data_IF_069436120735
#
_entry.id   IF_069436120735
#
_cell.length_a   1.000
_cell.length_b   1.000
_cell.length_c   1.000
_cell.angle_alpha   90.00
_cell.angle_beta   90.00
_cell.angle_gamma   90.00
#
_symmetry.space_group_name_H-M   'P 1'
#
loop_
_entity.id
_entity.type
_entity.pdbx_description
1 polymer ?
#
# COMPACT_ATOMS: atom_id res chain seq x y z
N UNK A 1 36.06 33.07 -18.16
CA UNK A 1 35.32 32.19 -16.52
C UNK A 1 35.86 33.22 -15.45
N UNK A 2 35.17 33.68 -14.77
CA UNK A 2 36.23 34.13 -13.13
C UNK A 2 36.63 33.28 -12.43
N UNK A 3 37.51 32.31 -12.23
CA UNK A 3 37.67 31.05 -11.54
C UNK A 3 37.70 31.16 -10.06
N UNK A 4 38.02 32.32 -9.36
CA UNK A 4 38.05 32.88 -7.96
C UNK A 4 36.08 32.84 -7.90
N UNK A 5 35.12 33.54 -8.77
CA UNK A 5 33.87 32.94 -8.46
C UNK A 5 32.98 31.29 -8.60
N UNK A 6 33.98 31.34 -9.39
CA UNK A 6 33.46 29.28 -9.37
C UNK A 6 34.18 28.77 -8.00
N UNK A 7 35.23 28.94 -7.66
CA UNK A 7 35.89 28.51 -6.80
C UNK A 7 35.13 28.34 -5.54
N UNK A 8 34.58 29.62 -5.25
CA UNK A 8 33.51 30.46 -4.10
C UNK A 8 31.74 29.69 -4.47
N UNK A 9 31.48 29.40 -5.83
CA UNK A 9 30.09 28.61 -5.91
C UNK A 9 30.54 27.48 -5.23
N UNK A 10 31.60 26.75 -5.68
CA UNK A 10 31.81 24.96 -5.31
C UNK A 10 32.14 25.02 -4.12
N UNK A 11 32.28 25.55 -3.46
CA UNK A 11 32.64 25.52 -1.49
C UNK A 11 31.23 25.77 -1.14
N UNK A 12 30.62 26.77 -1.36
CA UNK A 12 29.68 27.03 -1.01
C UNK A 12 28.32 25.98 -1.43
N UNK A 13 28.41 25.83 -2.76
CA UNK A 13 27.57 24.43 -2.93
C UNK A 13 27.49 23.25 -2.07
N UNK A 14 29.11 23.14 -2.10
CA UNK A 14 29.24 21.37 -0.98
C UNK A 14 28.80 21.92 0.17
N UNK A 15 29.01 23.21 1.05
CA UNK A 15 28.40 23.33 2.45
C UNK A 15 26.69 23.30 2.65
N UNK A 16 26.64 24.08 1.66
CA UNK A 16 24.81 24.63 1.28
C UNK A 16 24.01 22.80 1.32
N UNK A 17 25.04 22.19 0.48
CA UNK A 17 24.32 20.71 -0.44
C UNK A 17 24.45 19.51 1.01
N UNK A 18 25.34 19.53 2.18
CA UNK A 18 25.48 19.05 3.38
C UNK A 18 24.17 19.19 4.19
N UNK A 19 24.05 20.55 4.30
CA UNK A 19 23.14 21.17 5.20
C UNK A 19 21.97 20.89 4.71
N UNK A 20 21.39 20.75 3.65
CA UNK A 20 20.22 20.85 3.05
C UNK A 20 19.89 19.56 3.05
N UNK A 21 20.71 18.76 2.84
CA UNK A 21 21.00 16.94 2.96
C UNK A 21 20.18 16.28 4.80
N UNK A 22 20.65 17.37 5.35
CA UNK A 22 20.62 16.92 6.93
C UNK A 22 19.25 17.06 7.40
N UNK A 23 18.95 18.63 6.26
CA UNK A 23 17.08 18.96 6.86
C UNK A 23 16.18 17.47 5.98
N UNK A 24 16.84 17.44 5.15
CA UNK A 24 15.74 16.26 4.29
C UNK A 24 15.70 15.02 4.83
N UNK A 25 17.12 14.82 5.90
CA UNK A 25 16.88 13.08 6.50
C UNK A 25 16.24 13.86 7.71
N UNK A 26 15.63 14.86 8.47
CA UNK A 26 15.33 15.01 9.41
C UNK A 26 13.74 15.19 8.97
N UNK A 27 13.20 15.73 7.93
CA UNK A 27 11.91 15.49 7.29
C UNK A 27 11.54 14.31 7.27
N UNK A 28 12.59 13.22 7.02
CA UNK A 28 12.08 11.53 6.73
C UNK A 28 11.93 10.97 8.63
N UNK A 29 12.85 11.75 9.40
CA UNK A 29 12.46 11.23 10.89
C UNK A 29 11.79 12.07 11.35
N UNK A 30 10.63 13.05 10.85
CA UNK A 30 9.70 13.90 11.72
C UNK A 30 9.09 13.08 12.93
N UNK A 31 9.56 13.49 14.09
CA UNK A 31 8.52 13.13 15.01
C UNK A 31 7.04 13.18 15.75
N UNK A 32 5.98 14.08 14.66
CA UNK A 32 4.80 15.35 14.50
C UNK A 32 4.16 13.60 14.90
N UNK A 33 2.93 14.07 15.48
CA UNK A 33 1.77 13.17 16.03
C UNK A 33 0.97 14.17 16.49
N UNK A 34 -0.71 13.48 16.04
CA UNK A 34 -1.75 14.67 16.09
C UNK A 34 -3.01 13.42 16.42
N UNK A 35 -3.63 13.48 16.80
CA UNK A 35 -5.21 12.71 17.16
C UNK A 35 -6.26 13.23 16.03
N UNK A 36 -6.06 14.35 15.58
CA UNK A 36 -6.89 15.41 14.90
C UNK A 36 -6.18 15.11 13.26
N UNK A 37 -7.37 14.37 12.46
CA UNK A 37 -7.14 13.64 10.83
C UNK A 37 -6.67 15.35 10.23
N UNK A 38 -7.44 16.15 10.78
CA UNK A 38 -7.32 17.37 9.75
C UNK A 38 -5.74 18.05 9.87
N UNK A 39 -5.38 18.12 10.96
CA UNK A 39 -3.72 18.58 11.32
C UNK A 39 -2.58 17.85 11.12
N UNK A 40 -2.83 16.24 11.02
CA UNK A 40 -2.49 15.61 10.32
C UNK A 40 -2.33 15.36 8.81
N UNK A 41 -3.31 16.12 8.07
CA UNK A 41 -3.48 16.31 6.98
C UNK A 41 -2.67 17.57 6.74
N UNK A 42 -2.25 18.59 6.84
CA UNK A 42 -2.01 19.55 6.99
C UNK A 42 -0.51 19.65 7.18
N UNK A 43 -0.20 18.96 7.87
CA UNK A 43 1.06 18.67 8.58
C UNK A 43 1.64 17.64 7.23
N UNK A 44 1.26 16.68 6.94
CA UNK A 44 1.75 15.67 5.98
C UNK A 44 1.61 16.68 4.63
N UNK A 45 0.96 17.64 4.51
CA UNK A 45 1.07 18.03 3.60
C UNK A 45 2.48 19.07 3.39
N UNK A 46 2.19 19.98 4.42
CA UNK A 46 3.31 20.65 4.00
C UNK A 46 4.77 20.58 4.44
N UNK A 47 4.96 19.05 4.83
CA UNK A 47 6.25 18.29 4.89
C UNK A 47 6.88 17.75 3.59
N UNK A 48 5.60 17.57 3.12
CA UNK A 48 5.61 16.60 1.61
C UNK A 48 6.19 18.17 1.11
N UNK A 49 5.64 19.27 0.79
CA UNK A 49 6.39 20.12 0.00
C UNK A 49 7.47 20.33 0.23
N UNK A 50 7.62 20.54 1.29
CA UNK A 50 9.02 21.34 1.83
C UNK A 50 10.54 20.12 1.70
N UNK A 51 10.24 18.91 2.09
CA UNK A 51 10.81 17.48 1.13
C UNK A 51 11.50 17.77 -0.11
N UNK A 52 10.16 17.65 -1.18
CA UNK A 52 10.21 17.83 -2.57
C UNK A 52 10.87 19.42 -3.03
N UNK A 53 10.92 20.67 -2.07
CA UNK A 53 11.59 21.56 -2.81
C UNK A 53 13.25 21.78 -2.35
N UNK A 54 13.02 20.99 -1.25
CA UNK A 54 14.30 20.81 -0.34
C UNK A 54 15.66 19.91 -1.51
N UNK A 55 14.53 18.82 -1.71
CA UNK A 55 15.11 17.69 -2.82
C UNK A 55 15.82 18.06 -4.35
N UNK A 56 14.54 18.76 -4.82
CA UNK A 56 15.22 19.26 -6.45
C UNK A 56 16.56 20.77 -5.63
N UNK A 57 16.31 21.34 -4.37
CA UNK A 57 17.46 22.37 -4.28
C UNK A 57 18.36 21.38 -4.07
N UNK A 58 18.71 20.51 -3.15
CA UNK A 58 19.87 19.58 -2.95
C UNK A 58 20.38 19.17 -4.55
N UNK A 59 19.53 18.54 -5.62
CA UNK A 59 19.65 18.06 -6.68
C UNK A 59 20.58 18.70 -8.02
N UNK A 60 19.85 20.51 -7.30
CA UNK A 60 20.81 21.23 -8.31
C UNK A 60 21.98 21.80 -7.75
N UNK A 61 22.45 21.95 -6.48
CA UNK A 61 23.48 22.65 -6.04
C UNK A 61 24.19 20.95 -6.14
N UNK A 62 23.85 19.61 -5.92
CA UNK A 62 25.39 18.62 -6.34
C UNK A 62 25.55 18.87 -8.05
N UNK A 63 25.13 19.72 -8.68
CA UNK A 63 25.12 19.89 -9.87
C UNK A 63 26.22 20.63 -10.29
N UNK A 64 26.81 21.77 -8.82
CA UNK A 64 27.75 22.58 -9.70
C UNK A 64 29.18 22.02 -8.91
N UNK A 65 28.86 21.13 -8.63
CA UNK A 65 30.93 20.34 -8.64
C UNK A 65 31.89 20.62 -9.39
N UNK A 66 31.69 20.91 -10.79
CA UNK A 66 32.32 21.12 -11.50
C UNK A 66 32.35 22.26 -12.03
N UNK A 67 31.73 23.40 -11.64
CA UNK A 67 31.74 25.05 -11.20
C UNK A 67 30.26 24.91 -12.05
N UNK A 68 29.23 26.31 -12.12
CA UNK A 68 28.19 26.66 -12.38
C UNK A 68 28.53 26.88 -13.92
N UNK A 69 27.53 26.15 -14.38
CA UNK A 69 26.96 26.33 -16.30
C UNK A 69 25.23 26.29 -15.89
N UNK A 70 24.64 27.76 -16.85
CA UNK A 70 23.12 28.03 -16.59
C UNK A 70 22.60 26.84 -17.29
N UNK A 71 22.80 26.34 -18.78
CA UNK A 71 22.39 25.87 -19.08
C UNK A 71 22.57 23.92 -18.39
N UNK A 72 23.62 23.68 -18.15
CA UNK A 72 23.46 22.58 -16.94
C UNK A 72 22.55 22.64 -15.89
N UNK A 73 21.91 23.82 -15.12
CA UNK A 73 21.27 24.17 -14.43
C UNK A 73 20.20 24.01 -14.99
N UNK A 74 19.94 24.40 -15.92
CA UNK A 74 18.19 24.29 -16.39
C UNK A 74 17.88 22.93 -16.96
N UNK A 75 18.74 22.16 -17.48
CA UNK A 75 18.44 20.74 -18.01
C UNK A 75 18.37 20.18 -16.45
N UNK A 76 19.17 19.97 -15.72
CA UNK A 76 19.04 18.93 -13.96
C UNK A 76 17.27 19.63 -13.68
N UNK A 77 17.01 20.94 -13.94
CA UNK A 77 15.89 21.10 -13.17
C UNK A 77 15.37 20.49 -13.79
N UNK A 78 14.97 20.43 -15.14
CA UNK A 78 13.66 19.80 -15.75
C UNK A 78 13.90 18.31 -15.92
N UNK A 79 15.18 17.85 -15.17
CA UNK A 79 15.29 16.58 -15.40
C UNK A 79 14.81 15.78 -14.06
N UNK A 80 15.06 16.87 -13.01
CA UNK A 80 14.58 16.23 -11.28
C UNK A 80 13.36 15.20 -11.55
N UNK A 81 13.64 14.65 -11.03
CA UNK A 81 12.34 13.51 -10.51
C UNK A 81 12.27 13.69 -8.72
N UNK A 82 11.12 13.85 -8.67
CA UNK A 82 10.70 13.35 -7.25
C UNK A 82 10.83 12.65 -6.53
N UNK A 83 11.93 12.19 -5.56
CA UNK A 83 12.08 11.15 -4.80
C UNK A 83 10.90 10.79 -3.42
N UNK A 84 10.34 9.09 -3.58
CA UNK A 84 9.43 8.89 -2.98
C UNK A 84 9.56 9.69 -1.04
N UNK A 85 8.37 9.98 -0.63
CA UNK A 85 8.55 10.49 0.34
C UNK A 85 7.06 9.62 1.29
N UNK A 86 7.24 9.17 2.01
CA UNK A 86 6.59 9.12 3.07
C UNK A 86 6.68 9.38 4.23
N UNK A 87 5.46 10.32 4.82
CA UNK A 87 4.90 11.41 6.06
C UNK A 87 3.57 11.14 6.20
N UNK A 88 3.19 10.59 7.84
CA UNK A 88 2.04 10.43 8.29
C UNK A 88 1.72 10.76 10.16
N UNK A 89 1.27 11.78 9.91
CA UNK A 89 1.19 11.96 11.77
C UNK A 89 0.18 12.02 12.71
N UNK A 90 -1.47 11.44 11.43
CA UNK A 90 -2.28 10.70 12.37
C UNK A 90 -2.01 9.76 13.36
N UNK A 91 -2.12 9.62 14.69
CA UNK A 91 -2.28 9.02 15.56
C UNK A 91 -3.58 7.94 15.42
N UNK A 92 -4.66 8.15 14.96
CA UNK A 92 -5.98 7.04 15.24
C UNK A 92 -5.93 6.37 14.28
N UNK A 93 -4.59 5.80 13.52
CA UNK A 93 -4.26 4.44 13.43
C UNK A 93 -3.46 3.87 13.53
N UNK A 94 -4.25 2.87 14.89
CA UNK A 94 -2.70 2.38 15.65
C UNK A 94 -1.67 2.81 16.39
N UNK A 95 -1.34 2.91 17.53
CA UNK A 95 -1.05 3.42 18.62
C UNK A 95 0.21 1.95 18.15
N UNK A 96 1.34 2.54 17.18
CA UNK A 96 2.79 1.73 17.55
C UNK A 96 3.69 2.74 17.02
N UNK A 97 4.69 3.63 17.54
CA UNK A 97 5.64 3.59 16.68
C UNK A 97 6.52 2.33 16.56
N UNK A 98 6.57 1.63 15.49
CA UNK A 98 7.63 0.76 15.28
C UNK A 98 8.88 1.18 15.19
N UNK A 99 9.52 1.42 16.29
CA UNK A 99 10.41 1.77 15.98
C UNK A 99 12.00 0.30 15.03
N UNK A 100 11.37 0.74 13.94
CA UNK A 100 12.16 -0.14 12.46
C UNK A 100 13.73 -0.78 13.23
N UNK A 101 13.71 -1.66 13.42
CA UNK A 101 15.41 -2.29 13.94
C UNK A 101 16.25 -2.20 12.32
N UNK A 102 15.42 -1.72 11.40
CA UNK A 102 16.06 -1.65 9.97
C UNK A 102 15.66 -1.22 9.27
N UNK A 103 15.84 0.30 9.29
CA UNK A 103 14.72 1.36 8.02
C UNK A 103 15.26 1.28 6.83
N UNK A 104 16.72 1.16 6.75
CA UNK A 104 17.14 1.04 5.45
C UNK A 104 16.70 -0.11 4.76
N UNK A 105 16.78 -1.46 5.62
CA UNK A 105 15.75 -2.85 4.77
C UNK A 105 14.72 -2.25 4.14
N UNK A 106 13.74 -2.13 5.06
CA UNK A 106 12.64 -1.58 4.66
C UNK A 106 11.59 -0.90 3.58
N UNK A 107 12.79 0.34 3.58
CA UNK A 107 12.93 0.92 2.10
C UNK A 107 13.23 0.09 1.00
N UNK A 108 14.29 -0.61 1.02
CA UNK A 108 14.45 -1.28 -0.03
C UNK A 108 13.26 -2.01 -0.42
N UNK A 109 12.43 -2.82 0.65
CA UNK A 109 11.37 -3.61 0.16
C UNK A 109 10.07 -2.72 -0.31
N UNK A 110 10.00 -1.89 0.21
CA UNK A 110 8.96 -1.01 -0.02
C UNK A 110 8.88 -0.27 -1.64
N UNK A 111 10.16 -0.23 -1.88
CA UNK A 111 10.85 0.02 -3.32
C UNK A 111 10.35 -0.93 -4.40
N UNK A 112 11.13 -2.21 -4.08
CA UNK A 112 10.83 -3.52 -4.70
C UNK A 112 8.68 -3.69 -4.41
N UNK A 113 8.12 -3.71 -3.73
CA UNK A 113 6.79 -3.71 -3.79
C UNK A 113 5.74 -2.59 -4.57
N UNK A 114 5.89 -1.23 -4.49
CA UNK A 114 6.00 -0.40 -5.13
C UNK A 114 6.47 -0.40 -6.59
N UNK A 115 7.66 -1.15 -6.78
CA UNK A 115 7.84 -1.37 -8.40
C UNK A 115 7.15 -2.52 -8.86
N UNK A 116 7.16 -3.54 -8.25
CA UNK A 116 5.81 -4.84 -8.89
C UNK A 116 4.66 -4.35 -8.68
N UNK A 117 3.76 -4.02 -8.20
CA UNK A 117 2.66 -2.41 -7.85
C UNK A 117 2.42 -2.12 -8.92
N UNK A 118 3.59 -1.16 -9.58
CA UNK A 118 3.43 -0.42 -10.60
C UNK A 118 3.81 -0.75 -12.12
N UNK A 119 4.39 -1.99 -12.36
CA UNK A 119 4.58 -2.94 -13.35
C UNK A 119 3.56 -3.86 -13.78
N UNK A 120 2.64 -4.16 -12.48
CA UNK A 120 1.64 -5.12 -12.68
C UNK A 120 0.31 -4.72 -12.51
N UNK A 121 0.48 -2.98 -12.36
CA UNK A 121 -0.55 -2.64 -12.17
C UNK A 121 -1.81 -3.36 -11.21
N UNK A 122 -1.18 -3.74 -9.79
CA UNK A 122 -1.97 -4.01 -8.58
C UNK A 122 -1.77 -3.18 -7.65
N UNK A 123 -2.87 -3.44 -6.92
CA UNK A 123 -2.81 -2.87 -5.58
C UNK A 123 -2.00 -3.22 -4.17
N UNK A 124 -1.11 -2.15 -3.25
CA UNK A 124 0.09 -2.77 -2.39
C UNK A 124 -0.46 -3.78 -1.84
N UNK A 125 -1.72 -4.30 -1.34
CA UNK A 125 -2.20 -5.42 -0.21
C UNK A 125 -2.56 -6.60 -0.81
N UNK A 126 -2.22 -6.52 -2.35
CA UNK A 126 -2.30 -7.66 -3.26
C UNK A 126 -0.94 -8.38 -3.36
N UNK A 127 0.56 -7.11 -2.84
CA UNK A 127 2.02 -8.22 -2.56
C UNK A 127 2.30 -7.67 -1.43
N UNK A 128 2.33 -6.78 -0.62
CA UNK A 128 2.54 -6.81 0.58
C UNK A 128 1.86 -5.69 1.43
N UNK A 129 1.53 -5.51 2.42
CA UNK A 129 1.22 -4.34 3.24
C UNK A 129 2.17 -3.77 4.18
N UNK A 130 2.18 -2.44 4.45
CA UNK A 130 3.08 -1.80 5.31
C UNK A 130 3.78 -2.33 6.38
N UNK A 131 2.99 -2.96 7.32
CA UNK A 131 3.19 -3.62 8.42
C UNK A 131 3.45 -5.06 7.86
N UNK A 132 3.13 -5.75 6.64
CA UNK A 132 4.11 -7.23 6.64
C UNK A 132 5.42 -6.77 6.18
N UNK A 133 5.82 -5.56 5.60
CA UNK A 133 7.08 -5.06 5.31
C UNK A 133 8.12 -4.76 6.51
N UNK A 134 7.54 -3.98 7.54
CA UNK A 134 7.56 -3.66 8.79
C UNK A 134 8.27 -5.17 9.63
N UNK A 135 7.52 -6.30 9.53
CA UNK A 135 7.79 -7.90 9.86
C UNK A 135 9.05 -8.42 9.43
N UNK A 136 8.96 -7.88 7.97
CA UNK A 136 10.04 -8.60 7.16
C UNK A 136 11.11 -8.19 7.64
N UNK A 137 11.77 -6.66 7.80
CA UNK A 137 12.51 -5.78 8.19
C UNK A 137 13.13 -6.11 9.40
N UNK A 138 11.98 -6.71 10.66
CA UNK A 138 12.32 -6.79 11.79
C UNK A 138 12.68 -8.48 12.01
N UNK A 139 12.31 -9.16 11.75
CA UNK A 139 12.93 -10.39 11.19
C UNK A 139 13.54 -11.80 10.82
N UNK A 140 13.95 -10.59 9.71
CA UNK A 140 14.85 -11.18 8.41
C UNK A 140 14.71 -12.24 7.75
N UNK A 141 13.40 -12.67 7.37
CA UNK A 141 12.63 -14.35 6.68
C UNK A 141 14.46 -14.80 5.88
N UNK A 142 15.11 -15.85 5.54
CA UNK A 142 15.72 -16.51 4.78
C UNK A 142 15.51 -17.29 3.96
N UNK A 143 14.46 -17.72 4.10
CA UNK A 143 13.80 -19.45 3.74
C UNK A 143 12.06 -18.21 2.90
N UNK A 144 11.62 -18.99 2.11
CA UNK A 144 10.27 -19.10 1.71
C UNK A 144 9.21 -19.82 2.62
N UNK A 145 9.37 -20.79 3.71
CA UNK A 145 8.93 -21.06 4.90
C UNK A 145 8.90 -19.84 6.02
N UNK A 146 10.26 -19.48 6.21
CA UNK A 146 10.34 -18.26 7.31
C UNK A 146 9.09 -16.98 6.67
N UNK A 147 9.32 -16.69 5.42
CA UNK A 147 8.79 -15.98 4.86
C UNK A 147 7.45 -15.94 5.29
N UNK A 148 6.25 -16.80 4.89
CA UNK A 148 5.20 -17.97 4.78
C UNK A 148 4.68 -17.22 6.98
N UNK A 149 5.58 -17.23 7.67
CA UNK A 149 5.65 -17.02 8.61
C UNK A 149 5.36 -15.33 9.59
N UNK A 150 5.40 -14.61 8.23
CA UNK A 150 5.31 -13.15 8.35
C UNK A 150 3.60 -12.68 7.62
N UNK A 151 3.41 -11.56 8.88
CA UNK A 151 1.72 -11.49 8.92
C UNK A 151 1.33 -11.06 7.78
N UNK A 152 0.37 -11.84 6.91
CA UNK A 152 -0.11 -11.10 6.01
C UNK A 152 0.23 -11.63 4.41
N UNK A 153 1.67 -12.61 4.43
CA UNK A 153 2.51 -13.34 3.48
C UNK A 153 2.58 -14.32 3.03
N UNK A 154 0.94 -15.14 3.11
CA UNK A 154 1.07 -16.41 3.34
C UNK A 154 1.49 -17.40 1.68
N UNK A 155 1.41 -18.41 1.62
CA UNK A 155 2.10 -19.55 1.16
C UNK A 155 1.67 -18.77 -0.65
N UNK A 156 0.78 -18.32 -0.66
CA UNK A 156 0.31 -18.03 -2.37
C UNK A 156 1.12 -16.43 -2.85
N UNK A 157 1.66 -15.65 -1.76
CA UNK A 157 2.37 -14.68 -2.04
C UNK A 157 3.65 -15.08 -1.89
N UNK A 158 4.16 -16.13 -0.65
CA UNK A 158 5.78 -16.27 -0.78
C UNK A 158 5.84 -16.93 -1.74
N UNK A 159 5.13 -17.99 -2.42
CA UNK A 159 5.69 -18.82 -3.80
C UNK A 159 5.77 -17.91 -4.91
N UNK A 160 4.93 -16.54 -4.93
CA UNK A 160 4.47 -15.82 -6.11
C UNK A 160 5.83 -14.27 -6.51
N UNK A 161 6.01 -14.03 -4.84
CA UNK A 161 6.99 -12.52 -4.85
C UNK A 161 7.68 -12.69 -4.01
N UNK A 162 7.51 -13.83 -3.35
CA UNK A 162 8.66 -14.24 -2.02
C UNK A 162 10.36 -14.06 -2.44
N UNK A 163 9.75 -15.35 -3.44
CA UNK A 163 11.62 -14.83 -3.92
C UNK A 163 12.80 -13.31 -4.30
N UNK A 164 11.77 -12.84 -4.78
CA UNK A 164 12.06 -11.08 -5.06
C UNK A 164 12.50 -10.29 -3.77
N UNK A 165 11.44 -10.65 -2.52
CA UNK A 165 11.76 -10.32 -1.10
C UNK A 165 13.35 -10.56 -0.75
N UNK A 166 13.32 -12.43 -0.46
CA UNK A 166 13.98 -12.71 -0.19
C UNK A 166 15.67 -12.37 -1.02
N UNK A 167 16.14 -12.38 -1.74
CA UNK A 167 16.75 -11.89 -2.71
C UNK A 167 17.46 -10.37 -1.85
N UNK A 168 17.00 -9.07 -1.71
CA UNK A 168 17.26 -8.14 -1.10
C UNK A 168 16.88 -8.61 0.77
N UNK A 169 16.34 -9.27 0.86
CA UNK A 169 16.45 -9.40 2.80
C UNK A 169 17.79 -10.21 2.72
N UNK A 170 18.40 -11.53 2.29
CA UNK A 170 19.93 -11.74 2.27
C UNK A 170 20.73 -11.65 1.69
N UNK A 171 20.73 -10.90 0.56
CA UNK A 171 21.59 -9.94 0.11
C UNK A 171 21.90 -8.75 1.70
N UNK A 172 20.72 -7.90 2.37
CA UNK A 172 20.98 -7.30 3.28
C UNK A 172 21.75 -7.84 4.70
N UNK A 173 21.49 -9.17 4.48
CA UNK A 173 21.69 -9.89 5.83
C UNK A 173 23.08 -9.95 6.01
N UNK A 174 23.49 -11.02 4.49
CA UNK A 174 24.53 -10.84 4.49
C UNK A 174 25.65 -9.53 4.94
N UNK A 175 25.31 -8.90 4.13
CA UNK A 175 26.35 -7.41 4.00
C UNK A 175 26.65 -7.52 5.67
N UNK A 176 25.62 -7.65 6.62
CA UNK A 176 25.29 -7.08 7.77
C UNK A 176 25.74 -7.98 9.30
N UNK A 177 26.12 -9.65 8.48
CA UNK A 177 26.03 -10.21 9.33
C UNK A 177 25.35 -10.60 10.05
N UNK A 178 23.95 -10.47 9.74
CA UNK A 178 22.33 -10.68 10.38
C UNK A 178 21.80 -12.34 10.30
N UNK A 179 21.28 -12.66 11.07
CA UNK A 179 20.67 -13.88 10.89
C UNK A 179 19.04 -13.71 11.25
N UNK A 180 18.55 -14.69 10.42
CA UNK A 180 17.00 -15.01 10.73
C UNK A 180 16.10 -14.78 11.78
N UNK A 181 15.85 -13.87 12.80
CA UNK A 181 14.95 -13.60 13.91
C UNK A 181 13.79 -13.92 13.93
N UNK A 182 13.23 -14.73 13.04
CA UNK A 182 11.85 -16.09 12.94
C UNK A 182 11.86 -16.66 14.04
N UNK A 183 12.92 -17.13 14.44
CA UNK A 183 12.29 -18.52 15.29
C UNK A 183 11.77 -17.34 16.53
N UNK A 184 12.55 -15.95 17.06
CA UNK A 184 12.16 -15.21 17.77
C UNK A 184 10.69 -14.49 17.84
N UNK A 185 10.12 -15.00 16.57
CA UNK A 185 8.71 -14.12 16.77
C UNK A 185 7.78 -15.64 17.36
N UNK A 186 7.03 -14.55 18.48
CA UNK A 186 6.37 -14.80 19.50
C UNK A 186 5.43 -15.71 18.43
N UNK A 187 4.99 -17.31 18.28
CA UNK A 187 4.17 -18.45 17.11
C UNK A 187 3.04 -17.68 17.90
N UNK A 188 2.28 -16.83 17.26
CA UNK A 188 0.84 -17.13 17.52
C UNK A 188 0.15 -18.59 17.13
N UNK A 189 0.15 -19.35 18.04
CA UNK A 189 -0.04 -20.59 18.39
C UNK A 189 0.95 -21.45 17.37
N UNK A 190 2.00 -22.26 18.41
CA UNK A 190 2.56 -24.11 17.54
C UNK A 190 1.45 -24.42 17.38
N UNK A 191 0.78 -24.76 16.47
CA UNK A 191 -0.15 -25.46 15.48
C UNK A 191 0.72 -26.68 16.19
N UNK A 192 -0.23 -27.28 17.55
CA UNK A 192 0.44 -28.57 17.94
C UNK A 192 0.29 -29.62 17.25
N UNK A 193 1.51 -30.11 16.58
CA UNK A 193 1.17 -31.53 15.43
C UNK A 193 0.65 -32.36 16.93
N UNK A 194 -1.16 -32.63 16.37
CA UNK A 194 -2.37 -33.47 17.10
C UNK A 194 -2.56 -34.04 15.75
N UNK A 195 -1.96 -35.16 15.32
CA UNK A 195 -2.74 -36.18 14.71
C UNK A 195 -4.01 -35.94 14.11
N UNK A 196 -4.73 -36.71 13.23
CA UNK A 196 -5.84 -36.30 12.40
C UNK A 196 -6.52 -35.60 12.01
N UNK A 197 -6.75 -35.40 10.39
CA UNK A 197 -7.07 -34.26 9.43
C UNK A 197 -8.60 -33.63 9.57
N UNK A 198 -8.63 -32.54 10.86
CA UNK A 198 -9.18 -31.61 10.78
C UNK A 198 -9.23 -30.67 9.32
N UNK A 199 -10.90 -30.52 8.91
CA UNK A 199 -11.16 -29.94 7.71
C UNK A 199 -10.72 -28.40 7.09
N UNK A 200 -10.14 -28.15 6.45
CA UNK A 200 -10.36 -26.72 5.85
C UNK A 200 -11.16 -26.03 6.74
N UNK A 201 -10.65 -24.70 7.40
CA UNK A 201 -11.76 -23.97 7.57
C UNK A 201 -11.64 -23.03 6.39
N UNK A 202 -13.17 -22.72 5.33
CA UNK A 202 -13.43 -22.17 4.57
C UNK A 202 -12.68 -20.73 4.98
N UNK A 203 -12.40 -19.99 3.69
CA UNK A 203 -12.19 -19.03 3.62
C UNK A 203 -13.40 -17.93 3.74
N UNK A 204 -12.69 -16.82 5.08
CA UNK A 204 -14.51 -15.90 5.66
C UNK A 204 -15.15 -15.57 4.55
N UNK A 205 -14.92 -15.34 2.85
CA UNK A 205 -15.91 -15.25 1.73
C UNK A 205 -17.04 -16.61 1.36
N UNK A 206 -15.88 -17.40 1.71
CA UNK A 206 -16.92 -18.84 1.66
C UNK A 206 -17.79 -19.05 2.08
N UNK A 207 -17.77 -18.83 3.44
CA UNK A 207 -18.21 -19.00 4.62
C UNK A 207 -19.76 -18.09 4.25
N UNK A 208 -19.17 -16.51 4.39
CA UNK A 208 -20.30 -15.71 3.65
C UNK A 208 -21.34 -16.02 2.85
N UNK A 209 -20.60 -16.46 1.49
CA UNK A 209 -21.52 -17.36 0.16
C UNK A 209 -22.38 -18.47 0.95
N UNK A 210 -21.41 -19.07 1.59
CA UNK A 210 -22.40 -20.73 2.04
C UNK A 210 -23.70 -20.04 2.86
N UNK A 211 -23.52 -18.98 4.08
CA UNK A 211 -24.73 -18.63 4.47
C UNK A 211 -26.09 -17.91 3.73
N UNK A 212 -25.37 -17.01 2.48
CA UNK A 212 -26.03 -16.73 1.36
C UNK A 212 -27.26 -17.38 1.04
N UNK A 213 -26.03 -18.70 0.22
CA UNK A 213 -27.01 -19.52 -0.28
C UNK A 213 -27.66 -20.48 0.38
N UNK A 214 -27.82 -20.47 1.64
CA UNK A 214 -29.03 -20.98 2.80
C UNK A 214 -30.00 -20.21 3.00
N UNK A 215 -29.74 -19.05 2.39
CA UNK A 215 -30.97 -17.77 2.30
C UNK A 215 -30.88 -16.95 3.38
N UNK A 216 -30.08 -16.47 4.17
CA UNK A 216 -29.48 -15.59 4.86
C UNK A 216 -29.06 -14.43 4.11
N UNK A 217 -29.53 -13.15 4.37
CA UNK A 217 -29.90 -11.74 4.16
C UNK A 217 -28.36 -11.24 4.67
N UNK A 218 -28.09 -10.47 4.06
CA UNK A 218 -26.56 -9.73 3.84
C UNK A 218 -26.81 -9.40 5.57
N UNK A 219 -27.67 -8.78 6.26
CA UNK A 219 -27.54 -8.17 7.30
C UNK A 219 -27.60 -9.10 9.02
N UNK A 220 -28.44 -10.41 8.62
CA UNK A 220 -28.15 -11.46 9.21
C UNK A 220 -27.27 -12.53 9.34
N UNK A 221 -26.19 -12.49 8.03
CA UNK A 221 -25.04 -12.59 8.25
C UNK A 221 -24.32 -12.11 9.09
N UNK A 222 -24.18 -10.76 8.73
CA UNK A 222 -23.57 -9.45 9.47
C UNK A 222 -23.84 -9.87 11.46
N UNK A 223 -24.86 -9.97 11.25
CA UNK A 223 -25.58 -10.10 12.99
C UNK A 223 -24.40 -11.46 13.20
N UNK A 224 -24.69 -12.87 12.66
CA UNK A 224 -24.39 -14.20 13.31
C UNK A 224 -22.64 -13.96 12.94
N UNK A 225 -21.74 -13.97 12.30
CA UNK A 225 -20.49 -13.45 12.22
C UNK A 225 -20.24 -12.47 12.64
N UNK A 226 -20.55 -11.53 13.44
CA UNK A 226 -20.14 -10.32 14.45
C UNK A 226 -19.24 -9.74 13.19
N UNK A 227 -20.15 -9.37 11.79
CA UNK A 227 -19.09 -8.70 10.97
C UNK A 227 -19.83 -7.24 10.69
N UNK A 228 -19.59 -6.46 10.02
CA UNK A 228 -20.39 -4.85 9.42
C UNK A 228 -21.25 -5.27 8.64
N UNK A 229 -22.50 -5.59 8.27
CA UNK A 229 -23.12 -5.43 6.75
C UNK A 229 -22.37 -4.81 5.62
N UNK A 230 -21.50 -4.04 5.76
CA UNK A 230 -20.48 -3.42 4.75
C UNK A 230 -19.75 -4.43 4.16
N UNK A 231 -18.91 -5.38 5.41
CA UNK A 231 -17.79 -6.23 5.42
C UNK A 231 -18.88 -7.32 4.46
N UNK A 232 -19.63 -7.75 4.67
CA UNK A 232 -20.62 -8.93 3.81
C UNK A 232 -20.94 -8.93 2.74
N UNK A 233 -21.63 -7.71 2.24
CA UNK A 233 -21.67 -6.73 0.76
C UNK A 233 -20.36 -7.11 0.05
N UNK A 234 -19.35 -6.71 0.92
CA UNK A 234 -17.86 -6.48 0.07
C UNK A 234 -17.22 -8.14 0.04
N UNK A 235 -17.92 -9.16 0.81
CA UNK A 235 -17.24 -10.40 0.41
C UNK A 235 -18.41 -10.73 -0.81
N UNK A 236 -19.73 -10.85 -0.30
CA UNK A 236 -20.93 -11.21 -1.64
C UNK A 236 -20.14 -10.39 -2.93
N UNK A 237 -19.99 -9.31 -3.32
CA UNK A 237 -19.02 -8.78 -4.49
C UNK A 237 -18.24 -9.51 -5.15
N UNK A 238 -17.40 -9.71 -3.95
CA UNK A 238 -16.36 -11.52 -4.71
C UNK A 238 -17.25 -12.17 -5.80
N UNK A 239 -18.39 -12.89 -5.17
CA UNK A 239 -19.14 -14.21 -6.10
C UNK A 239 -19.81 -13.42 -6.78
N UNK A 240 -20.37 -12.15 -6.86
CA UNK A 240 -20.68 -11.39 -8.57
C UNK A 240 -19.89 -11.20 -9.40
N UNK A 241 -18.79 -10.56 -8.93
CA UNK A 241 -17.86 -10.72 -9.85
C UNK A 241 -17.72 -12.04 -10.61
N UNK A 242 -17.29 -13.20 -10.03
CA UNK A 242 -17.30 -14.63 -10.66
C UNK A 242 -18.31 -15.28 -11.37
N UNK A 243 -19.97 -14.56 -10.99
CA UNK A 243 -20.64 -14.93 -11.81
C UNK A 243 -22.17 -15.93 -10.87
N UNK A 244 -21.26 -16.20 -9.56
CA UNK A 244 -21.80 -17.22 -8.95
C UNK A 244 -22.90 -16.85 -8.21
N UNK A 245 -23.36 -15.20 -7.86
CA UNK A 245 -24.42 -14.88 -7.51
C UNK A 245 -24.72 -13.51 -8.21
N UNK A 246 -25.94 -13.73 -8.98
CA UNK A 246 -26.40 -12.16 -9.73
C UNK A 246 -26.71 -11.37 -8.67
N UNK A 247 -26.58 -9.84 -9.38
CA UNK A 247 -26.40 -8.77 -8.78
C UNK A 247 -28.05 -8.52 -8.31
N UNK A 248 -28.78 -8.92 -9.12
CA UNK A 248 -30.46 -8.39 -8.83
C UNK A 248 -30.85 -9.18 -7.51
N UNK A 249 -30.33 -10.18 -6.86
CA UNK A 249 -30.49 -11.03 -5.72
C UNK A 249 -29.99 -10.01 -4.44
N UNK A 250 -29.11 -8.88 -5.02
CA UNK A 250 -28.26 -8.43 -3.80
C UNK A 250 -28.76 -6.50 -3.67
N UNK A 251 -29.22 -5.94 -5.04
CA UNK A 251 -29.47 -4.90 -4.90
C UNK A 251 -30.21 -4.36 -5.84
N UNK A 252 -31.27 -4.00 -5.65
CA UNK A 252 -32.70 -3.85 -6.35
C UNK A 252 -32.21 -2.77 -7.45
N UNK A 253 -33.53 -3.18 -8.69
CA UNK A 253 -33.26 -2.58 -9.98
C UNK A 253 -33.09 -1.16 -10.10
N UNK A 254 -33.38 -1.00 -9.05
CA UNK A 254 -33.83 1.16 -9.36
C UNK A 254 -32.36 1.54 -8.56
N UNK A 255 -31.94 0.43 -7.31
CA UNK A 255 -30.58 1.08 -7.47
C UNK A 255 -29.28 0.64 -8.61
N UNK A 256 -29.23 -0.02 -9.00
CA UNK A 256 -28.78 -0.92 -10.06
C UNK A 256 -28.78 0.30 -11.12
N UNK A 257 -29.73 0.82 -11.60
CA UNK A 257 -30.01 1.98 -12.76
C UNK A 257 -29.53 3.06 -12.10
N UNK A 258 -29.72 4.05 -11.05
CA UNK A 258 -29.15 5.45 -10.77
C UNK A 258 -27.29 4.89 -10.38
N UNK A 259 -26.81 3.59 -9.73
CA UNK A 259 -25.60 3.47 -9.95
C UNK A 259 -24.68 2.93 -11.07
N UNK A 260 -25.24 2.32 -11.69
CA UNK A 260 -24.45 1.73 -13.33
C UNK A 260 -23.43 3.25 -13.49
N UNK A 261 -24.43 4.42 -14.32
CA UNK A 261 -24.03 5.36 -14.70
C UNK A 261 -22.61 6.19 -13.95
N UNK A 262 -23.10 6.14 -13.04
CA UNK A 262 -22.24 7.02 -11.35
C UNK A 262 -20.94 6.09 -11.72
N UNK A 263 -20.59 4.77 -12.17
CA UNK A 263 -19.74 4.41 -12.18
C UNK A 263 -18.68 4.53 -13.55
N UNK A 264 -19.73 4.60 -14.64
CA UNK A 264 -19.44 4.94 -16.17
C UNK A 264 -18.18 6.34 -16.13
N UNK A 265 -18.45 7.15 -15.34
CA UNK A 265 -17.78 8.23 -15.11
C UNK A 265 -16.68 8.40 -14.51
N UNK A 266 -16.65 7.04 -13.57
CA UNK A 266 -15.70 6.68 -12.26
C UNK A 266 -13.88 6.00 -13.01
N UNK A 267 -13.23 7.29 -12.80
CA UNK A 267 -11.55 6.73 -13.00
C UNK A 267 -11.53 5.55 -12.30
N UNK A 268 -10.75 4.47 -12.81
CA UNK A 268 -10.66 3.33 -12.12
C UNK A 268 -9.15 4.01 -11.24
N UNK A 269 -9.19 3.52 -9.95
CA UNK A 269 -8.18 3.95 -8.85
C UNK A 269 -8.61 5.52 -8.12
N UNK A 270 -9.65 6.44 -8.33
CA UNK A 270 -10.21 6.91 -7.66
C UNK A 270 -10.82 6.71 -6.22
N UNK A 271 -11.14 7.50 -5.51
CA UNK A 271 -11.86 7.30 -4.20
C UNK A 271 -13.27 6.90 -4.41
N UNK A 272 -13.79 5.89 -3.82
CA UNK A 272 -15.04 5.61 -3.80
C UNK A 272 -15.95 6.66 -3.14
N UNK A 273 -15.57 7.58 -2.21
CA UNK A 273 -16.15 8.73 -1.74
C UNK A 273 -16.56 9.77 -2.93
N UNK A 274 -15.88 10.22 -4.12
CA UNK A 274 -16.04 10.84 -5.42
C UNK A 274 -17.54 9.78 -6.26
N UNK A 275 -17.82 8.66 -6.06
CA UNK A 275 -19.13 8.15 -7.08
C UNK A 275 -19.97 8.53 -5.78
N UNK A 276 -20.13 8.07 -4.12
CA UNK A 276 -21.16 8.08 -3.16
C UNK A 276 -21.85 9.16 -2.96
N UNK A 277 -21.19 10.73 -2.96
CA UNK A 277 -21.31 12.15 -3.21
C UNK A 277 -22.48 12.13 -4.59
N UNK A 278 -22.02 11.46 -5.36
CA UNK A 278 -22.87 12.30 -7.04
C UNK A 278 -24.37 11.43 -6.52
N UNK A 279 -24.11 10.04 -5.34
CA UNK A 279 -25.77 9.30 -5.24
C UNK A 279 -26.34 9.77 -4.44
N UNK A 280 -27.55 9.54 -4.43
CA UNK A 280 -28.56 9.83 -3.25
C UNK A 280 -28.22 9.11 -1.82
N UNK A 281 -28.89 9.28 -0.81
CA UNK A 281 -28.54 9.31 0.44
C UNK A 281 -28.74 7.50 0.71
N UNK A 282 -29.20 7.32 0.47
CA UNK A 282 -30.08 5.63 0.76
C UNK A 282 -29.46 4.72 -0.24
N UNK A 283 -28.11 4.66 -0.92
CA UNK A 283 -27.02 4.10 -1.63
C UNK A 283 -25.95 4.21 -0.52
N UNK A 284 -25.20 2.89 -0.20
CA UNK A 284 -24.77 2.35 0.56
C UNK A 284 -23.32 2.27 -0.43
N UNK A 285 -22.11 2.01 0.51
CA UNK A 285 -21.08 1.65 -0.15
C UNK A 285 -21.14 0.25 -0.45
N UNK A 286 -21.69 -0.43 -0.35
CA UNK A 286 -21.96 -1.59 -0.12
C UNK A 286 -22.46 -1.93 -1.51
N UNK A 287 -24.08 -1.51 -1.98
CA UNK A 287 -24.24 -1.27 -3.21
C UNK A 287 -23.56 -0.88 -4.30
N UNK A 288 -22.77 0.09 -4.08
CA UNK A 288 -21.95 0.49 -5.27
C UNK A 288 -20.51 -0.49 -5.48
N UNK A 289 -20.10 -0.91 -4.30
CA UNK A 289 -18.88 -2.43 -4.26
C UNK A 289 -19.49 -3.21 -5.62
N UNK A 290 -21.15 -3.74 -4.74
CA UNK A 290 -21.75 -4.59 -5.75
C UNK A 290 -22.04 -4.52 -7.28
N UNK A 291 -22.84 -3.36 -7.25
CA UNK A 291 -22.55 -3.36 -8.89
C UNK A 291 -21.04 -3.06 -9.67
N UNK A 292 -20.11 -2.37 -8.98
CA UNK A 292 -18.97 -2.06 -9.70
C UNK A 292 -18.44 -3.60 -9.95
N UNK A 293 -18.63 -4.87 -9.21
CA UNK A 293 -18.61 -6.33 -9.53
C UNK A 293 -19.50 -6.66 -10.23
N UNK A 294 -20.22 -6.52 -10.58
CA UNK A 294 -21.24 -6.87 -11.72
C UNK A 294 -20.65 -6.26 -13.11
N UNK A 295 -20.15 -5.01 -13.00
CA UNK A 295 -20.50 -4.42 -14.26
C UNK A 295 -18.64 -4.82 -14.50
N UNK A 296 -17.81 -5.18 -13.91
CA UNK A 296 -16.44 -5.76 -14.00
C UNK A 296 -16.96 -7.27 -14.44
N UNK A 297 -17.73 -8.15 -13.72
CA UNK A 297 -18.17 -9.20 -14.60
C UNK A 297 -18.72 -9.37 -16.02
N UNK A 298 -19.33 -8.30 -16.37
CA UNK A 298 -19.48 -8.56 -17.55
C UNK A 298 -18.70 -8.10 -18.87
N UNK A 299 -17.81 -7.13 -18.87
CA UNK A 299 -16.48 -6.62 -19.12
C UNK A 299 -15.58 -8.11 -19.24
N UNK A 300 -15.87 -9.22 -18.67
CA UNK A 300 -14.55 -10.24 -18.42
C UNK A 300 -15.20 -10.70 -18.98
N UNK A 301 -16.42 -10.93 -19.38
CA UNK A 301 -17.69 -12.46 -19.92
C UNK A 301 -17.56 -11.54 -21.23
N UNK A 302 -17.46 -10.62 -21.78
CA UNK A 302 -17.72 -9.81 -23.13
C UNK A 302 -16.08 -9.91 -23.90
N UNK A 303 -14.95 -10.61 -23.06
CA UNK A 303 -13.38 -11.06 -23.71
C UNK A 303 -13.06 -11.82 -24.31
N UNK A 304 -14.29 -12.97 -24.14
CA UNK A 304 -14.22 -14.33 -24.20
C UNK A 304 -14.58 -14.86 -25.17
N UNK A 305 -15.32 -14.48 -26.18
CA UNK A 305 -16.66 -14.11 -27.60
C UNK A 305 -15.65 -13.89 -28.68
N UNK A 306 -14.62 -13.36 -28.79
CA UNK A 306 -13.63 -13.53 -29.96
C UNK A 306 -12.12 -13.58 -30.61
#
# INVERSE_FOLDING_TARGET
KNNELQERLNKAAAWFGAEVKAVIEATQQSPAVTDSTMHAKEYNEVLREAFVQLSQQHYLLQGIDDGFDIERYHRRKKTFQTPSFGVNAYAGASEKKVELQHPSLYYKLKKLRDEICSKKNLPIYYVAGSKTLEEMATYLPQTVSELEQISGFGKAKAETYGPQFLDIIQVYATERNLSSSIPQKESKRKRKEKSEPKEKKPDTKTETFRMYKNGKTAAEIAQERNLTVQTIESHLAHFVFTGEIKIEELVSREKIVVIEPALQEFEKGSPLTSVKEKLPSNIGYGDIKLVMAWIEHQKSSTHIDH
#
